data_IF_150361184183
#
_entry.id   IF_150361184183
#
_cell.length_a   1.000
_cell.length_b   1.000
_cell.length_c   1.000
_cell.angle_alpha   90.00
_cell.angle_beta   90.00
_cell.angle_gamma   90.00
#
_symmetry.space_group_name_H-M   'P 1'
#
loop_
_entity.id
_entity.type
_entity.pdbx_description
1 polymer ?
#
# COMPACT_ATOMS: atom_id res chain seq x y z
N UNK A 1 6.20 8.50 -21.63
CA UNK A 1 5.97 7.46 -20.95
C UNK A 1 4.45 8.34 -20.16
N UNK A 2 3.83 7.61 -19.33
CA UNK A 2 2.40 7.57 -18.76
C UNK A 2 3.43 8.22 -17.41
N UNK A 3 3.01 9.99 -16.94
CA UNK A 3 4.05 9.81 -15.20
C UNK A 3 3.58 9.17 -14.18
N UNK A 4 2.52 8.66 -13.98
CA UNK A 4 2.35 7.87 -12.60
C UNK A 4 3.03 6.72 -13.12
N UNK A 5 3.90 6.55 -14.17
CA UNK A 5 4.32 5.00 -14.35
C UNK A 5 5.98 5.14 -14.46
N UNK A 6 6.61 6.80 -14.44
CA UNK A 6 7.81 7.24 -14.44
C UNK A 6 7.80 7.03 -12.88
N UNK A 7 6.43 8.18 -11.85
CA UNK A 7 7.10 8.01 -10.55
C UNK A 7 7.09 6.36 -9.93
N UNK A 8 6.09 6.03 -10.35
CA UNK A 8 6.90 4.18 -9.83
C UNK A 8 7.63 3.97 -10.39
N UNK A 9 8.46 4.24 -11.48
CA UNK A 9 9.58 3.27 -11.26
C UNK A 9 10.67 4.52 -11.00
N UNK A 10 10.86 5.25 -10.86
CA UNK A 10 11.94 6.20 -9.87
C UNK A 10 11.74 5.67 -8.04
N UNK A 11 10.86 5.38 -7.83
CA UNK A 11 10.58 5.24 -6.93
C UNK A 11 10.70 3.74 -6.26
N UNK A 12 10.63 2.96 -7.11
CA UNK A 12 11.04 1.32 -7.29
C UNK A 12 12.33 1.25 -7.33
N UNK A 13 13.45 2.32 -8.54
CA UNK A 13 14.73 2.15 -8.52
C UNK A 13 15.10 2.60 -7.07
N UNK A 14 15.08 3.99 -6.88
CA UNK A 14 15.68 4.68 -5.52
C UNK A 14 15.26 3.18 -4.45
N UNK A 15 14.67 2.54 -3.65
CA UNK A 15 14.07 1.28 -3.49
C UNK A 15 15.06 0.20 -3.89
N UNK A 16 15.16 -0.32 -4.55
CA UNK A 16 16.25 -0.79 -5.15
C UNK A 16 17.48 -0.95 -4.69
N UNK A 17 18.14 0.82 -5.36
CA UNK A 17 19.22 0.75 -5.02
C UNK A 17 19.80 0.90 -3.13
N UNK A 18 18.48 1.78 -2.67
CA UNK A 18 18.98 1.11 -1.14
C UNK A 18 19.03 -0.52 -0.80
N UNK A 19 18.30 -1.33 -1.12
CA UNK A 19 18.44 -2.91 -0.91
C UNK A 19 20.07 -3.21 -1.45
N UNK A 20 20.50 -2.79 -2.80
CA UNK A 20 21.66 -3.14 -3.24
C UNK A 20 22.73 -2.44 -2.11
N UNK A 21 22.83 -1.09 -2.10
CA UNK A 21 23.85 -0.61 -1.62
C UNK A 21 23.80 -0.76 -0.36
N UNK A 22 22.80 -0.59 0.28
CA UNK A 22 23.23 -0.99 2.47
C UNK A 22 22.70 -2.43 2.15
N UNK A 23 22.49 -3.20 1.47
CA UNK A 23 22.43 -5.48 1.53
C UNK A 23 21.48 -5.13 2.76
N UNK A 24 20.12 -4.20 2.59
CA UNK A 24 19.17 -4.84 3.68
C UNK A 24 18.31 -5.76 3.24
N UNK A 25 17.96 -6.68 4.13
CA UNK A 25 17.35 -7.83 3.83
C UNK A 25 15.65 -7.83 4.13
N UNK A 26 15.11 -7.02 5.03
CA UNK A 26 13.83 -6.24 5.22
C UNK A 26 13.30 -7.03 6.42
N UNK A 27 14.33 -8.09 7.44
CA UNK A 27 13.98 -8.56 8.31
C UNK A 27 14.98 -8.07 9.34
N UNK A 28 14.10 -6.80 10.06
CA UNK A 28 14.93 -5.83 11.04
C UNK A 28 13.30 -5.29 11.89
N UNK A 29 14.19 -5.98 13.38
CA UNK A 29 12.96 -5.18 14.34
C UNK A 29 11.61 -6.03 14.45
N UNK A 30 11.18 -6.33 16.03
CA UNK A 30 10.25 -7.08 16.11
C UNK A 30 8.77 -7.36 15.24
N UNK A 31 8.77 -5.96 14.74
CA UNK A 31 7.69 -5.98 13.71
C UNK A 31 7.85 -6.56 12.24
N UNK A 32 8.41 -6.88 11.75
CA UNK A 32 9.24 -7.14 10.48
C UNK A 32 8.89 -8.61 10.87
N UNK A 33 9.76 -9.09 12.24
CA UNK A 33 9.21 -10.63 12.03
C UNK A 33 8.48 -11.09 12.64
N UNK A 34 7.70 -10.32 13.29
CA UNK A 34 5.92 -10.40 13.72
C UNK A 34 5.20 -10.90 12.05
N UNK A 35 5.41 -9.99 11.38
CA UNK A 35 4.85 -10.11 9.93
C UNK A 35 5.18 -11.22 9.59
N UNK A 36 6.43 -11.31 9.59
CA UNK A 36 7.42 -12.57 8.62
C UNK A 36 6.41 -14.30 9.43
N UNK A 37 6.60 -14.23 10.55
CA UNK A 37 5.87 -15.52 11.00
C UNK A 37 4.41 -15.28 10.68
N UNK A 38 3.50 -14.45 11.08
CA UNK A 38 2.30 -14.57 10.81
C UNK A 38 1.81 -14.81 9.12
N UNK A 39 2.83 -14.18 8.12
CA UNK A 39 2.97 -14.74 7.14
C UNK A 39 2.97 -16.59 6.78
N UNK A 40 4.33 -16.95 7.39
CA UNK A 40 4.50 -18.43 7.80
C UNK A 40 3.68 -19.35 7.91
N UNK A 41 2.70 -18.80 8.96
CA UNK A 41 1.57 -19.33 9.84
C UNK A 41 0.77 -19.67 8.27
N UNK A 42 0.05 -18.39 7.52
CA UNK A 42 -0.59 -18.60 6.63
C UNK A 42 -0.50 -19.43 5.40
N UNK A 43 0.97 -19.10 5.22
CA UNK A 43 1.27 -20.19 3.86
C UNK A 43 1.15 -21.69 4.20
N UNK A 44 0.90 -22.35 5.57
CA UNK A 44 0.78 -23.16 5.98
C UNK A 44 -0.89 -23.60 6.06
N UNK A 45 -1.72 -22.65 6.45
CA UNK A 45 -3.15 -23.35 6.40
C UNK A 45 -3.67 -23.00 5.28
N UNK A 46 -3.28 -22.66 4.66
CA UNK A 46 -3.77 -21.23 3.08
C UNK A 46 -4.43 -22.73 1.88
N UNK A 47 -3.21 -24.04 1.91
CA UNK A 47 -3.39 -25.22 0.97
C UNK A 47 -4.77 -25.90 1.50
N UNK A 48 -4.96 -25.65 2.76
CA UNK A 48 -6.18 -26.41 3.64
C UNK A 48 -7.56 -25.80 3.61
N UNK A 49 -7.35 -24.71 2.52
CA UNK A 49 -8.94 -23.72 2.82
C UNK A 49 -8.85 -23.39 4.04
N UNK A 50 -7.98 -23.11 5.34
CA UNK A 50 -8.37 -23.03 6.82
C UNK A 50 -7.62 -21.01 6.48
N UNK A 51 -8.79 -20.67 7.56
CA UNK A 51 -9.00 -19.54 7.50
C UNK A 51 -7.06 -18.76 8.30
N UNK A 52 -6.61 -18.10 8.01
CA UNK A 52 -5.26 -16.78 8.53
C UNK A 52 -5.47 -16.96 10.48
N UNK A 53 -4.35 -17.30 10.86
CA UNK A 53 -4.24 -17.51 12.14
C UNK A 53 -4.90 -16.49 12.89
N UNK A 54 -6.30 -15.74 14.33
CA UNK A 54 -6.30 -14.72 14.59
C UNK A 54 -5.83 -14.38 15.63
N UNK A 55 -4.78 -15.36 16.21
CA UNK A 55 -3.79 -14.80 17.53
C UNK A 55 -3.01 -13.15 16.78
N UNK A 56 -2.61 -12.70 15.98
CA UNK A 56 -2.03 -12.00 15.25
C UNK A 56 -2.75 -10.37 15.66
N UNK A 57 -2.41 -9.28 16.59
CA UNK A 57 -2.37 -8.01 16.78
C UNK A 57 -3.13 -7.33 15.47
N UNK A 58 -2.59 -7.39 14.32
CA UNK A 58 -2.82 -6.66 13.46
C UNK A 58 -3.59 -6.89 12.19
N UNK A 59 -3.91 -6.80 11.14
CA UNK A 59 -4.50 -7.01 9.95
C UNK A 59 -4.06 -8.17 9.27
N UNK A 60 -4.44 -9.20 8.62
CA UNK A 60 -3.45 -10.08 8.21
C UNK A 60 -3.18 -9.42 6.50
N UNK A 61 -4.08 -8.63 6.12
CA UNK A 61 -3.40 -7.83 4.69
C UNK A 61 -2.65 -8.07 4.32
N UNK A 62 -1.49 -7.46 4.72
CA UNK A 62 -0.06 -7.83 4.78
C UNK A 62 0.66 -8.78 4.83
N UNK A 63 0.52 -9.67 5.90
CA UNK A 63 1.09 -11.07 6.17
C UNK A 63 0.26 -11.91 4.95
N UNK A 64 -0.94 -11.77 4.67
CA UNK A 64 -1.36 -12.79 3.16
C UNK A 64 -0.55 -12.56 1.94
N UNK A 65 -0.27 -11.21 1.94
CA UNK A 65 0.56 -10.71 0.78
C UNK A 65 2.29 -11.17 0.82
N UNK A 66 2.57 -11.63 1.55
CA UNK A 66 4.20 -12.08 1.94
C UNK A 66 3.98 -13.59 1.56
N UNK A 67 2.86 -13.97 2.56
CA UNK A 67 2.35 -15.37 2.47
C UNK A 67 2.31 -15.97 0.73
N UNK A 68 1.39 -15.53 -0.06
CA UNK A 68 1.48 -15.44 -1.83
C UNK A 68 2.98 -15.44 -2.34
N UNK A 69 3.75 -14.13 -1.80
CA UNK A 69 5.31 -14.48 -2.36
C UNK A 69 5.99 -15.21 -1.79
N UNK A 70 6.00 -16.27 -0.93
CA UNK A 70 6.59 -17.19 -0.23
C UNK A 70 6.13 -18.65 -1.30
N UNK A 71 4.50 -18.58 -2.00
CA UNK A 71 4.26 -19.70 -2.57
C UNK A 71 5.06 -19.32 -3.97
N UNK A 72 5.52 -19.00 -4.10
CA UNK A 72 6.51 -18.49 -5.35
C UNK A 72 7.46 -18.14 -5.35
N UNK A 73 8.24 -18.24 -4.51
CA UNK A 73 9.62 -18.01 -3.98
C UNK A 73 10.45 -18.56 -2.98
N UNK A 74 9.54 -19.48 -2.58
CA UNK A 74 9.53 -20.22 -0.86
C UNK A 74 10.20 -18.99 0.16
N UNK A 75 9.97 -19.74 1.63
CA UNK A 75 10.36 -18.63 2.94
C UNK A 75 11.48 -18.02 2.90
N UNK A 76 11.93 -17.00 1.65
CA UNK A 76 13.21 -16.43 1.86
C UNK A 76 12.97 -14.82 1.98
N UNK A 77 14.12 -13.94 2.56
CA UNK A 77 14.03 -12.44 2.43
C UNK A 77 13.04 -11.49 1.41
N UNK A 78 13.51 -12.14 0.70
CA UNK A 78 12.82 -12.08 -0.27
C UNK A 78 11.23 -11.87 -0.57
N UNK A 79 10.82 -13.15 -0.16
CA UNK A 79 9.03 -13.23 -0.48
C UNK A 79 8.58 -11.94 0.55
N UNK A 80 9.38 -11.37 1.49
CA UNK A 80 8.72 -9.94 2.67
C UNK A 80 9.23 -9.00 1.79
N UNK A 81 9.95 -9.08 1.04
CA UNK A 81 10.31 -7.54 0.86
C UNK A 81 10.33 -7.18 -0.28
N UNK A 82 9.76 -7.80 -1.07
CA UNK A 82 9.27 -7.51 -2.49
C UNK A 82 8.05 -7.11 -2.69
N UNK A 83 7.00 -7.33 -1.81
CA UNK A 83 5.84 -6.79 -1.56
C UNK A 83 5.95 -5.23 -0.87
N UNK A 84 6.87 -5.29 0.05
CA UNK A 84 7.32 -3.93 0.61
C UNK A 84 8.01 -2.97 -0.49
N UNK A 85 8.70 -3.72 -1.31
CA UNK A 85 9.51 -2.58 -2.52
C UNK A 85 8.44 -1.88 -3.16
N UNK A 86 6.97 -2.75 -3.70
CA UNK A 86 6.62 -2.80 -4.81
C UNK A 86 5.14 -1.69 -4.27
N UNK A 87 4.77 -2.40 -2.81
CA UNK A 87 3.71 -1.47 -2.28
C UNK A 87 4.33 0.26 -1.84
N UNK A 88 5.55 0.52 -1.24
CA UNK A 88 5.98 1.11 -0.95
C UNK A 88 6.26 2.08 -2.81
N UNK A 89 6.61 1.62 -3.76
CA UNK A 89 6.58 2.37 -5.05
C UNK A 89 5.71 2.20 -5.39
N UNK A 90 4.19 1.63 -5.52
CA UNK A 90 3.00 2.26 -5.59
C UNK A 90 2.48 3.38 -5.22
N UNK A 91 2.48 3.69 -3.83
CA UNK A 91 2.79 5.03 -3.23
C UNK A 91 2.66 6.22 -3.97
N UNK A 92 3.72 5.94 -4.41
CA UNK A 92 4.05 7.37 -5.39
C UNK A 92 2.85 8.04 -6.58
N UNK A 93 2.77 7.15 -7.36
CA UNK A 93 1.29 7.16 -8.21
C UNK A 93 -0.07 7.57 -7.63
N UNK A 94 -0.39 6.48 -6.64
CA UNK A 94 -1.46 6.75 -5.68
C UNK A 94 -1.38 8.02 -5.31
N UNK A 95 -0.24 8.74 -4.30
CA UNK A 95 -0.55 10.12 -3.86
C UNK A 95 -0.32 10.91 -5.05
N UNK A 96 0.14 10.92 -6.19
CA UNK A 96 0.11 11.57 -7.53
C UNK A 96 -1.19 11.54 -8.36
N UNK A 97 -2.01 10.78 -8.29
CA UNK A 97 -3.61 10.46 -8.59
C UNK A 97 -4.52 10.97 -7.61
N UNK A 98 -3.96 11.04 -6.27
CA UNK A 98 -4.95 11.48 -4.97
C UNK A 98 -4.79 13.11 -4.81
N UNK A 99 -3.50 13.33 -4.82
CA UNK A 99 -3.13 15.00 -5.49
C UNK A 99 -3.70 15.38 -6.25
N UNK A 100 -3.70 15.02 -7.53
CA UNK A 100 -4.40 15.20 -8.51
C UNK A 100 -5.54 15.39 -8.34
N UNK A 101 -6.66 14.71 -7.79
CA UNK A 101 -8.13 14.78 -7.80
C UNK A 101 -8.39 15.67 -6.30
N UNK A 102 -7.71 15.89 -5.79
CA UNK A 102 -7.92 16.58 -4.49
C UNK A 102 -7.42 18.28 -4.88
N UNK A 103 -5.98 18.29 -5.98
CA UNK A 103 -6.39 19.89 -6.27
C UNK A 103 -6.72 20.56 -7.18
N UNK A 104 -7.66 19.48 -8.06
CA UNK A 104 -8.37 20.36 -8.82
C UNK A 104 -9.67 20.64 -8.46
N UNK A 105 -10.08 20.24 -6.85
CA UNK A 105 -10.72 21.08 -6.00
C UNK A 105 -10.43 22.08 -5.50
N UNK A 106 -8.95 22.17 -4.95
CA UNK A 106 -8.88 23.06 -4.22
C UNK A 106 -8.85 24.26 -5.12
N UNK A 107 -7.76 24.65 -6.41
CA UNK A 107 -8.36 25.67 -7.28
C UNK A 107 -9.28 26.29 -7.48
N UNK A 108 -10.91 25.13 -7.24
CA UNK A 108 -11.77 25.74 -7.25
C UNK A 108 -12.21 26.32 -5.92
N UNK A 109 -11.64 25.83 -5.01
CA UNK A 109 -11.97 26.07 -3.53
C UNK A 109 -10.84 26.75 -2.71
N UNK A 110 -10.38 28.21 -3.11
CA UNK A 110 -9.30 28.38 -2.34
C UNK A 110 -8.83 29.02 -1.35
N UNK A 111 -9.89 28.10 0.01
CA UNK A 111 -9.97 28.09 1.34
C UNK A 111 -9.17 26.94 2.25
N UNK A 112 -8.25 26.30 2.00
CA UNK A 112 -7.62 24.50 2.62
C UNK A 112 -6.53 25.05 2.89
N UNK A 113 -5.98 25.85 4.06
CA UNK A 113 -5.09 25.80 4.37
C UNK A 113 -4.68 24.69 5.69
N UNK A 114 -5.82 23.60 5.83
CA UNK A 114 -5.26 22.65 7.29
C UNK A 114 -5.24 21.31 7.08
N UNK A 115 -5.79 20.84 5.69
CA UNK A 115 -5.72 19.46 6.20
C UNK A 115 -4.01 18.56 5.30
N UNK A 116 -3.42 19.10 4.79
CA UNK A 116 -2.17 18.40 4.06
C UNK A 116 -1.19 17.94 5.23
N UNK A 117 -1.05 18.53 6.31
CA UNK A 117 -0.48 18.18 7.04
C UNK A 117 -0.54 16.70 7.89
N UNK A 118 -2.14 16.43 7.82
CA UNK A 118 -2.30 15.56 8.65
C UNK A 118 -2.11 13.88 8.41
N UNK A 119 -2.37 13.97 6.86
CA UNK A 119 -1.92 12.77 6.01
C UNK A 119 -0.48 12.60 6.21
N UNK A 120 0.34 13.64 5.91
CA UNK A 120 1.50 13.25 6.01
C UNK A 120 2.00 12.74 7.19
N UNK A 121 1.54 13.52 8.54
CA UNK A 121 1.90 12.59 9.53
C UNK A 121 1.51 11.35 9.94
N UNK A 122 0.66 10.89 9.43
CA UNK A 122 -0.20 9.21 9.67
C UNK A 122 0.84 8.40 8.52
N UNK A 123 1.59 8.86 7.64
CA UNK A 123 2.23 8.13 6.83
C UNK A 123 3.63 7.79 7.17
N UNK A 124 3.84 8.43 8.44
CA UNK A 124 5.13 8.36 8.98
C UNK A 124 5.49 6.83 9.77
N UNK A 125 4.12 6.43 10.72
CA UNK A 125 3.97 5.68 11.68
C UNK A 125 3.87 4.33 10.80
N UNK A 126 3.67 3.99 9.80
CA UNK A 126 2.52 2.81 9.97
C UNK A 126 3.83 2.40 8.70
N UNK A 127 3.57 0.71 8.29
CA UNK A 127 4.69 -0.26 8.02
C UNK A 127 4.18 0.01 6.82
N UNK A 128 4.72 -0.30 4.98
CA UNK A 128 4.78 0.61 3.83
C UNK A 128 3.70 -0.33 3.31
N UNK A 129 2.93 -1.34 3.74
CA UNK A 129 2.10 -2.19 3.30
C UNK A 129 0.24 -1.54 3.82
N UNK A 130 1.08 -1.33 5.12
CA UNK A 130 -0.16 -0.52 6.11
C UNK A 130 -0.92 0.73 4.84
N UNK A 131 0.38 1.55 4.94
CA UNK A 131 0.42 2.73 4.52
C UNK A 131 0.03 2.88 2.48
N UNK A 132 0.48 1.64 2.22
CA UNK A 132 -0.06 1.53 0.31
C UNK A 132 -1.41 1.09 0.97
N UNK A 133 -2.18 0.09 1.18
CA UNK A 133 -3.66 -0.17 2.14
C UNK A 133 -4.27 1.09 2.16
N UNK A 134 -4.10 2.06 3.43
CA UNK A 134 -5.05 3.02 3.46
C UNK A 134 -5.02 4.25 2.66
N UNK A 135 -3.55 4.24 1.72
CA UNK A 135 -4.14 5.36 0.43
C UNK A 135 -4.84 4.91 -0.43
N UNK A 136 -4.52 3.59 -0.52
CA UNK A 136 -5.54 2.81 -1.88
C UNK A 136 -6.83 2.82 -1.53
N UNK A 137 -7.36 2.69 0.64
CA UNK A 137 -8.58 2.75 0.80
C UNK A 137 -9.24 3.85 0.94
N UNK A 138 -8.38 5.34 1.11
CA UNK A 138 -8.74 6.28 0.96
C UNK A 138 -9.00 6.88 -0.68
N UNK A 139 -8.27 6.57 -1.42
CA UNK A 139 -8.60 6.99 -3.03
C UNK A 139 -9.66 6.01 -3.32
N UNK A 140 -10.17 4.92 -2.95
CA UNK A 140 -11.25 4.22 -3.63
C UNK A 140 -12.68 4.43 -2.78
N UNK A 141 -12.23 5.49 -2.02
CA UNK A 141 -13.46 5.88 -0.91
C UNK A 141 -13.43 7.03 -1.25
N UNK A 142 -12.69 8.07 -1.81
CA UNK A 142 -13.22 9.11 -2.20
C UNK A 142 -13.32 9.44 -4.01
N UNK A 143 -12.76 8.52 -4.54
CA UNK A 143 -13.07 8.61 -6.15
C UNK A 143 -14.54 8.30 -6.11
N UNK A 144 -15.81 7.72 -5.63
CA UNK A 144 -16.70 7.85 -5.78
C UNK A 144 -17.37 9.54 -6.10
N UNK A 145 -16.96 10.12 -4.91
CA UNK A 145 -17.48 11.37 -4.73
C UNK A 145 -17.25 12.66 -5.46
N UNK A 146 -15.56 12.31 -5.71
CA UNK A 146 -14.91 13.32 -7.07
C UNK A 146 -15.08 12.96 -8.64
N UNK A 147 -16.24 12.14 -8.87
CA UNK A 147 -16.43 11.60 -10.69
C UNK A 147 -17.53 12.96 -10.78
N UNK A 148 -17.14 13.53 -12.21
CA UNK A 148 -18.27 14.33 -13.09
C UNK A 148 -19.28 14.48 -12.66
N UNK A 149 -20.53 15.53 -12.44
CA UNK A 149 -21.60 15.02 -12.04
C UNK A 149 -22.75 13.97 -13.22
N UNK A 150 -21.95 14.23 -14.04
CA UNK A 150 -23.21 13.40 -15.37
C UNK A 150 -22.59 11.57 -15.05
N UNK A 151 -21.62 11.19 -14.40
CA UNK A 151 -21.23 10.11 -13.50
C UNK A 151 -22.33 9.57 -12.80
N UNK A 152 -22.93 9.98 -11.93
CA UNK A 152 -23.71 9.99 -10.96
C UNK A 152 -25.00 9.21 -10.86
N UNK A 153 -25.26 8.89 -11.92
CA UNK A 153 -26.62 8.69 -12.47
C UNK A 153 -27.06 7.10 -12.75
N UNK A 154 -26.09 5.60 -11.82
CA UNK A 154 -26.66 4.57 -12.58
C UNK A 154 -26.56 3.89 -11.20
N UNK A 155 -26.81 4.36 -10.34
CA UNK A 155 -26.58 3.31 -8.80
C UNK A 155 -28.23 3.46 -8.05
N UNK A 156 -28.87 4.61 -8.13
CA UNK A 156 -30.80 4.12 -7.65
C UNK A 156 -31.84 4.63 -9.07
N UNK A 157 -31.54 4.13 -9.60
CA UNK A 157 -32.92 3.85 -10.09
C UNK A 157 -33.40 2.23 -10.24
N UNK A 158 -34.22 2.04 -8.90
CA UNK A 158 -35.28 0.65 -9.09
C UNK A 158 -36.48 1.52 -8.14
#
# INVERSE_FOLDING_TARGET
MKPWLILFLIALFIRLAAVFFWQFDGLYGQDAYAYWQQAVAITQTLPYGQPPPTDFFWPNGYPLLIAIWMFILGQTAWAGQLPALLCGAALSPLVFFLSRDLFLEIITNWLYEATVPICWQVSLWLSPGRQFYLQLLLWLICRPCFGPPWRRGWWFER
#
